data_IF_934483686929
#
_entry.id   IF_934483686929
#
_cell.length_a   1.000
_cell.length_b   1.000
_cell.length_c   1.000
_cell.angle_alpha   90.00
_cell.angle_beta   90.00
_cell.angle_gamma   90.00
#
_symmetry.space_group_name_H-M   'P 1'
#
loop_
_entity.id
_entity.type
_entity.pdbx_description
1 polymer ?
#
# COMPACT_ATOMS: atom_id res chain seq x y z
N UNK A 1 8.63 22.31 -2.20
CA UNK A 1 9.80 20.93 -2.71
C UNK A 1 8.95 19.59 -1.57
N UNK A 2 9.00 19.00 -1.63
CA UNK A 2 8.47 17.89 -0.75
C UNK A 2 9.92 17.10 -0.12
N UNK A 3 9.67 16.55 0.94
CA UNK A 3 11.03 15.88 1.72
C UNK A 3 10.40 14.31 1.91
N UNK A 4 11.04 13.31 0.75
CA UNK A 4 10.62 11.58 0.49
C UNK A 4 11.96 11.17 1.64
N UNK A 5 11.14 10.11 2.44
CA UNK A 5 11.97 9.11 2.79
C UNK A 5 12.01 7.70 2.66
N UNK A 6 12.50 7.15 2.15
CA UNK A 6 12.18 5.89 2.19
C UNK A 6 13.24 4.52 3.13
N UNK A 7 12.88 3.81 3.31
CA UNK A 7 12.89 2.72 3.95
C UNK A 7 13.05 1.01 3.27
N UNK A 8 14.44 0.35 2.76
CA UNK A 8 14.17 -0.48 2.09
C UNK A 8 14.82 -1.53 2.20
N UNK A 9 14.97 -2.90 1.68
CA UNK A 9 15.63 -4.21 2.75
C UNK A 9 15.94 -4.80 1.36
N UNK A 10 17.07 -4.97 0.36
CA UNK A 10 17.56 -3.68 0.56
C UNK A 10 17.35 -2.77 -0.49
N UNK A 11 17.94 -1.45 -0.83
CA UNK A 11 17.73 -0.42 -1.32
C UNK A 11 17.39 -0.93 -2.87
N UNK A 12 16.83 -1.15 -4.10
CA UNK A 12 16.71 -1.30 -5.52
C UNK A 12 17.53 -0.70 -6.35
N UNK A 13 17.00 0.51 -6.15
CA UNK A 13 16.99 1.82 -7.09
C UNK A 13 17.77 2.79 -6.48
N UNK A 14 18.85 3.26 -6.69
CA UNK A 14 19.20 5.24 -6.19
C UNK A 14 18.43 6.27 -6.77
N UNK A 15 17.81 7.00 -6.07
CA UNK A 15 17.24 8.27 -6.24
C UNK A 15 18.12 9.09 -6.50
N UNK A 16 18.19 10.20 -7.56
CA UNK A 16 18.80 11.11 -7.33
C UNK A 16 17.66 12.45 -7.05
N UNK A 17 17.97 13.31 -6.36
CA UNK A 17 17.55 14.31 -5.71
C UNK A 17 17.03 15.60 -7.00
N UNK A 18 15.68 16.00 -6.99
CA UNK A 18 15.64 16.45 -8.14
C UNK A 18 14.56 17.78 -7.84
N UNK A 19 13.19 18.00 -7.66
CA UNK A 19 11.99 19.07 -7.33
C UNK A 19 12.05 18.82 -5.85
N UNK A 20 12.22 17.61 -4.73
CA UNK A 20 12.47 16.87 -3.80
C UNK A 20 13.77 15.96 -3.10
N UNK A 21 13.69 16.21 -1.65
CA UNK A 21 15.13 15.83 -1.68
C UNK A 21 14.40 14.38 -1.26
N UNK A 22 14.87 13.25 -1.45
CA UNK A 22 14.97 11.73 -1.47
C UNK A 22 16.07 11.30 -0.32
N UNK A 23 15.97 11.01 0.31
CA UNK A 23 16.33 10.35 1.70
C UNK A 23 16.69 8.91 2.10
N UNK A 24 17.32 7.90 1.55
CA UNK A 24 17.02 6.06 1.43
C UNK A 24 18.01 5.75 2.54
N UNK A 25 17.27 4.96 3.06
CA UNK A 25 17.58 3.91 4.38
C UNK A 25 17.46 2.32 4.07
N UNK A 26 18.25 1.72 4.36
CA UNK A 26 18.55 0.78 4.25
C UNK A 26 18.32 -0.22 5.60
N UNK A 27 18.22 -0.83 5.02
CA UNK A 27 17.59 -2.30 7.02
C UNK A 27 19.10 -2.95 6.52
N UNK A 28 19.61 -2.73 7.98
CA UNK A 28 21.33 -3.47 8.15
C UNK A 28 22.23 -2.60 7.71
N UNK A 29 22.36 -1.41 6.71
CA UNK A 29 23.23 -0.56 6.43
C UNK A 29 23.08 0.75 7.53
N UNK A 30 21.32 1.26 7.73
CA UNK A 30 21.76 2.72 8.27
C UNK A 30 20.50 2.66 9.39
N UNK A 31 19.72 1.48 9.51
CA UNK A 31 18.75 1.16 10.42
C UNK A 31 18.91 -0.21 10.75
N UNK A 32 18.46 -0.70 11.93
CA UNK A 32 18.29 -2.45 12.71
C UNK A 32 17.22 -3.01 11.92
N UNK A 33 16.38 -2.06 11.57
CA UNK A 33 15.02 -2.75 11.26
C UNK A 33 13.72 -1.66 10.70
N UNK A 34 13.33 -2.31 10.08
CA UNK A 34 11.92 -1.04 9.59
C UNK A 34 11.06 -0.19 10.92
N UNK A 35 10.68 -0.72 11.87
CA UNK A 35 9.79 -0.35 13.13
C UNK A 35 11.18 0.72 13.84
N UNK A 36 12.15 0.43 14.10
CA UNK A 36 13.50 1.88 14.63
C UNK A 36 13.49 2.43 13.62
N UNK A 37 13.40 2.19 11.76
CA UNK A 37 13.63 3.33 10.99
C UNK A 37 12.26 4.21 11.23
N UNK A 38 10.81 3.31 10.95
CA UNK A 38 9.68 4.40 11.24
C UNK A 38 9.96 5.07 12.49
N UNK A 39 10.02 4.82 13.33
CA UNK A 39 9.90 5.46 14.97
C UNK A 39 10.87 6.75 14.68
N UNK A 40 11.75 6.88 13.59
CA UNK A 40 12.79 7.89 13.85
C UNK A 40 12.69 8.64 12.52
N UNK A 41 11.70 8.63 11.56
CA UNK A 41 11.05 9.04 10.30
C UNK A 41 10.52 10.02 11.27
N UNK A 42 9.50 10.19 12.13
CA UNK A 42 8.89 11.19 11.99
C UNK A 42 9.76 12.55 12.40
N UNK A 43 10.79 12.29 12.77
CA UNK A 43 11.77 13.52 13.20
C UNK A 43 12.52 14.09 12.36
N UNK A 44 12.27 13.45 11.21
CA UNK A 44 12.84 14.14 9.83
C UNK A 44 11.52 14.97 9.05
N UNK A 45 10.55 14.80 9.90
CA UNK A 45 9.67 15.47 8.99
C UNK A 45 9.21 14.93 7.76
N UNK A 46 9.08 14.13 7.15
CA UNK A 46 8.67 14.22 5.77
C UNK A 46 7.62 14.26 4.98
N UNK A 47 7.29 14.56 3.90
CA UNK A 47 5.51 14.80 3.55
C UNK A 47 5.55 13.00 3.20
N UNK A 48 6.44 12.19 2.39
CA UNK A 48 6.27 11.15 1.80
C UNK A 48 7.49 10.08 2.39
N UNK A 49 6.56 8.56 2.88
CA UNK A 49 7.05 7.76 3.31
C UNK A 49 6.77 6.39 2.55
N UNK A 50 8.16 6.27 2.18
CA UNK A 50 8.02 5.01 1.43
C UNK A 50 8.67 3.75 2.43
N UNK A 51 7.89 2.60 2.30
CA UNK A 51 8.36 1.36 3.33
C UNK A 51 8.48 0.45 1.77
N UNK A 52 9.71 -0.38 1.82
CA UNK A 52 10.15 -1.13 0.45
C UNK A 52 9.02 -2.64 0.61
N UNK A 53 8.49 -3.09 1.62
CA UNK A 53 7.66 -4.31 1.71
C UNK A 53 7.03 -4.32 3.68
N UNK A 54 5.64 -5.00 3.36
CA UNK A 54 5.36 -4.97 4.88
C UNK A 54 5.57 -6.70 5.25
N UNK A 55 6.11 -7.20 6.12
CA UNK A 55 6.04 -8.43 6.37
C UNK A 55 5.86 -8.76 7.95
N UNK A 56 5.51 -7.94 8.94
CA UNK A 56 4.99 -7.75 10.10
C UNK A 56 3.65 -6.65 10.43
N UNK A 57 3.28 -7.30 11.70
CA UNK A 57 2.64 -6.50 12.22
C UNK A 57 2.93 -5.10 12.87
N UNK A 58 3.61 -5.20 13.61
CA UNK A 58 4.60 -3.94 14.28
C UNK A 58 5.24 -2.93 12.87
N UNK A 59 5.46 -3.24 11.63
CA UNK A 59 6.02 -2.27 10.24
C UNK A 59 4.38 -1.89 9.89
N UNK A 60 3.55 -2.35 9.81
CA UNK A 60 1.96 -2.21 9.45
C UNK A 60 1.42 -1.48 10.55
N UNK A 61 1.52 -1.85 11.58
CA UNK A 61 0.82 -0.88 12.39
C UNK A 61 1.47 0.38 12.69
N UNK A 62 3.08 0.38 12.15
CA UNK A 62 3.76 1.95 12.33
C UNK A 62 3.31 2.31 10.77
N UNK A 63 2.86 1.78 9.84
CA UNK A 63 1.69 2.69 8.46
C UNK A 63 0.81 3.49 8.34
N UNK A 64 -0.04 2.46 9.55
CA UNK A 64 -1.17 2.95 10.19
C UNK A 64 -1.32 4.43 10.90
N UNK A 65 0.02 4.19 11.33
CA UNK A 65 -0.63 5.33 12.72
C UNK A 65 0.25 6.96 12.04
N UNK A 66 1.50 6.68 11.19
CA UNK A 66 1.94 7.67 10.56
C UNK A 66 0.77 7.89 9.26
N UNK A 67 -0.05 7.47 9.28
CA UNK A 67 -1.06 7.91 7.93
C UNK A 67 -1.88 8.67 8.22
N UNK A 68 -2.56 7.93 9.70
CA UNK A 68 -3.44 8.49 10.58
C UNK A 68 -2.80 10.18 11.52
N UNK A 69 -1.45 10.47 11.11
CA UNK A 69 -0.80 11.87 11.71
C UNK A 69 -0.23 12.45 9.79
N UNK A 70 -0.84 12.09 9.42
CA UNK A 70 -1.04 13.20 8.09
C UNK A 70 0.14 12.92 6.98
N UNK A 71 0.83 11.71 7.00
CA UNK A 71 1.82 11.29 6.38
C UNK A 71 1.52 10.89 4.58
N UNK A 72 1.82 10.83 3.70
CA UNK A 72 1.49 10.39 2.52
C UNK A 72 2.51 8.96 2.79
N UNK A 73 1.82 7.49 3.01
CA UNK A 73 2.35 6.33 3.40
C UNK A 73 2.18 5.39 2.02
N UNK A 74 3.55 4.93 1.55
CA UNK A 74 3.33 4.06 0.10
C UNK A 74 4.38 2.81 0.85
N UNK A 75 3.44 2.08 0.34
CA UNK A 75 4.09 0.47 1.22
C UNK A 75 3.89 -0.40 0.16
N UNK A 76 4.73 -1.99 -0.38
CA UNK A 76 4.68 -3.23 -1.04
C UNK A 76 3.86 -4.21 0.07
N UNK A 77 3.09 -4.92 -0.36
CA UNK A 77 2.80 -5.99 0.02
C UNK A 77 2.95 -7.29 -0.90
N UNK A 78 3.16 -8.53 -0.51
CA UNK A 78 3.16 -9.11 -1.41
C UNK A 78 1.40 -10.23 -1.66
N UNK A 79 0.62 -9.99 -2.68
CA UNK A 79 -0.40 -10.48 -3.03
C UNK A 79 -0.93 -10.48 -4.32
N UNK A 80 -2.11 -10.95 -4.48
CA UNK A 80 -2.23 -11.43 -6.05
C UNK A 80 -3.63 -10.35 -6.58
N UNK A 81 -4.23 -9.26 -5.44
CA UNK A 81 -5.57 -8.68 -5.57
C UNK A 81 -5.54 -7.72 -4.55
N UNK A 82 -6.43 -6.62 -4.45
CA UNK A 82 -6.55 -6.03 -3.76
C UNK A 82 -7.77 -6.58 -2.69
N UNK A 83 -8.46 -7.45 -2.58
CA UNK A 83 -8.79 -7.89 -1.74
C UNK A 83 -8.23 -9.00 -1.05
N UNK A 84 -6.98 -9.81 -1.53
CA UNK A 84 -6.25 -10.18 -1.01
C UNK A 84 -5.45 -9.90 -0.19
N UNK A 85 -4.67 -7.99 -0.70
CA UNK A 85 -4.26 -7.33 0.35
C UNK A 85 -5.04 -6.79 1.62
N UNK A 86 -6.36 -7.05 1.65
CA UNK A 86 -7.02 -6.69 2.45
C UNK A 86 -6.87 -7.25 3.79
N UNK A 87 -7.17 -8.99 3.32
CA UNK A 87 -7.05 -10.14 4.43
C UNK A 87 -4.98 -10.07 4.63
N UNK A 88 -5.01 -10.17 4.21
CA UNK A 88 -3.69 -10.14 4.33
C UNK A 88 -3.24 -9.14 5.54
N UNK A 89 -3.20 -7.95 5.04
CA UNK A 89 -3.13 -6.63 6.62
C UNK A 89 -4.22 -7.07 7.64
N UNK A 90 -5.22 -7.16 7.63
CA UNK A 90 -6.25 -8.01 8.53
C UNK A 90 -5.37 -8.97 9.31
N UNK A 91 -4.98 -10.07 8.87
CA UNK A 91 -4.26 -11.51 9.38
C UNK A 91 -3.56 -11.32 10.18
N UNK A 92 -2.23 -10.09 9.95
CA UNK A 92 -1.31 -9.99 10.50
C UNK A 92 -1.65 -9.42 12.09
N UNK A 93 -2.86 -9.48 12.45
CA UNK A 93 -3.32 -8.31 13.78
C UNK A 93 -4.17 -9.84 14.45
N UNK A 94 -4.14 -9.86 16.13
CA UNK A 94 -5.27 -10.72 16.28
C UNK A 94 -6.58 -10.33 16.19
N UNK A 95 -7.18 -11.24 16.63
CA UNK A 95 -8.83 -10.66 16.41
C UNK A 95 -9.61 -10.03 16.93
N UNK A 96 -9.02 -9.75 17.93
CA UNK A 96 -9.55 -8.79 18.85
C UNK A 96 -9.57 -7.22 18.78
N UNK A 97 -8.20 -7.18 17.76
CA UNK A 97 -7.61 -5.92 16.73
C UNK A 97 -8.53 -5.56 15.71
N UNK A 98 -9.11 -6.55 14.67
CA UNK A 98 -9.22 -6.30 13.41
C UNK A 98 -10.62 -5.18 13.17
N UNK A 99 -11.50 -5.54 14.29
CA UNK A 99 -12.60 -4.15 14.05
C UNK A 99 -11.63 -2.30 14.37
N UNK A 100 -10.93 -2.41 15.23
CA UNK A 100 -10.05 -1.06 15.05
C UNK A 100 -9.09 -1.00 13.96
N UNK A 101 -8.57 -2.11 13.31
CA UNK A 101 -7.84 -2.02 12.02
C UNK A 101 -8.59 -1.62 11.06
N UNK A 102 -10.18 -2.31 10.59
CA UNK A 102 -10.69 -2.19 9.73
C UNK A 102 -11.55 -0.38 9.78
N UNK A 103 -11.37 -0.33 10.72
CA UNK A 103 -11.83 1.32 11.03
C UNK A 103 -11.05 2.29 10.72
N UNK A 104 -9.54 2.14 11.20
CA UNK A 104 -8.34 2.83 10.89
C UNK A 104 -7.89 2.70 9.20
N UNK A 105 -8.21 1.58 8.48
CA UNK A 105 -8.42 1.62 7.11
C UNK A 105 -9.20 1.89 6.63
N UNK A 106 -10.80 2.15 6.84
CA UNK A 106 -11.29 2.88 6.03
C UNK A 106 -11.21 4.42 6.22
N UNK A 107 -10.24 4.80 7.26
CA UNK A 107 -9.87 6.59 7.26
C UNK A 107 -8.94 6.89 6.55
N UNK A 108 -8.04 6.23 6.73
CA UNK A 108 -6.81 6.23 6.49
C UNK A 108 -6.00 6.10 4.65
N UNK A 109 -6.57 4.36 4.55
CA UNK A 109 -6.17 4.09 3.29
C UNK A 109 -6.88 4.88 2.20
N UNK A 110 -6.12 5.18 0.97
CA UNK A 110 -6.33 6.03 -0.06
C UNK A 110 -6.69 5.23 -1.57
N UNK A 111 -5.28 4.28 -1.60
CA UNK A 111 -6.09 3.18 -2.73
C UNK A 111 -4.50 1.90 -2.57
N UNK A 112 -5.36 0.96 -3.53
CA UNK A 112 -4.87 -0.49 -3.31
C UNK A 112 -4.21 -0.52 -4.92
N UNK A 113 -2.88 -0.58 -5.21
CA UNK A 113 -2.90 -1.35 -6.55
C UNK A 113 -1.80 -2.70 -6.40
N UNK A 114 -2.68 -3.48 -7.32
CA UNK A 114 -2.37 -4.86 -7.38
C UNK A 114 -1.85 -4.99 -8.60
N UNK A 115 -0.62 -5.60 -9.20
CA UNK A 115 -0.40 -6.01 -10.05
C UNK A 115 0.22 -7.68 -10.75
N UNK A 116 -0.31 -8.03 -11.75
CA UNK A 116 0.23 -9.34 -12.08
C UNK A 116 0.90 -9.50 -13.80
N UNK A 117 2.37 -10.06 -13.71
CA UNK A 117 2.88 -10.18 -14.61
C UNK A 117 1.95 -11.18 -15.73
N UNK A 118 1.79 -10.98 -17.05
CA UNK A 118 0.59 -11.93 -17.79
C UNK A 118 1.50 -11.57 -19.07
N UNK A 119 1.39 -12.79 -19.98
CA UNK A 119 1.97 -12.61 -21.37
C UNK A 119 1.32 -11.71 -22.40
N UNK A 120 1.67 -11.38 -23.07
CA UNK A 120 1.37 -10.23 -23.90
C UNK A 120 1.12 -10.84 -25.61
N UNK A 121 0.69 -10.36 -26.28
CA UNK A 121 0.83 -10.91 -27.32
C UNK A 121 1.96 -10.98 -28.57
N UNK A 122 2.71 -10.00 -28.10
CA UNK A 122 4.00 -9.96 -28.68
C UNK A 122 5.16 -11.32 -28.08
N UNK A 123 4.45 -12.24 -27.08
CA UNK A 123 4.90 -13.10 -26.33
C UNK A 123 5.75 -12.57 -24.82
N UNK A 124 6.04 -10.83 -24.65
CA UNK A 124 6.51 -10.19 -23.83
C UNK A 124 5.76 -10.36 -22.28
N UNK A 125 6.41 -10.47 -21.19
CA UNK A 125 5.44 -9.97 -20.02
C UNK A 125 5.04 -8.58 -19.92
N UNK A 126 3.44 -8.21 -20.02
CA UNK A 126 3.20 -7.06 -19.44
C UNK A 126 2.28 -7.29 -18.57
N UNK A 127 2.56 -5.73 -17.79
CA UNK A 127 1.55 -5.89 -16.15
C UNK A 127 0.42 -5.72 -16.44
N UNK A 128 -0.83 -6.72 -15.98
CA UNK A 128 -1.86 -6.36 -15.79
C UNK A 128 -2.03 -5.88 -14.13
N UNK A 129 -2.75 -4.79 -13.88
CA UNK A 129 -3.14 -3.99 -12.97
C UNK A 129 -4.51 -3.75 -11.79
N UNK A 130 -5.10 -4.09 -11.61
CA UNK A 130 -6.14 -4.11 -10.43
C UNK A 130 -5.79 -2.41 -9.84
N UNK A 131 -6.88 -1.59 -9.59
CA UNK A 131 -7.09 -0.41 -8.99
C UNK A 131 -8.33 -0.41 -8.04
N UNK A 132 -8.04 -0.20 -6.76
CA UNK A 132 -8.79 -0.08 -5.79
C UNK A 132 -8.90 1.55 -5.11
N UNK A 133 -10.03 2.54 -5.30
CA UNK A 133 -9.63 3.97 -4.44
C UNK A 133 -10.43 3.76 -3.49
N UNK A 134 -10.24 4.09 -2.04
CA UNK A 134 -10.92 4.26 -0.92
C UNK A 134 -12.06 5.27 -0.96
N UNK A 135 -12.46 5.05 -2.32
CA UNK A 135 -14.39 5.69 -2.34
C UNK A 135 -15.29 5.67 -0.87
N UNK A 136 -15.86 6.32 -1.15
CA UNK A 136 -17.04 6.35 0.28
C UNK A 136 -17.54 5.41 0.47
N UNK A 137 -18.50 4.45 -1.31
CA UNK A 137 -18.40 3.20 -0.26
C UNK A 137 -17.44 1.74 -0.39
N UNK A 138 -16.39 1.85 -0.95
CA UNK A 138 -15.31 1.01 -0.17
C UNK A 138 -14.90 1.39 0.81
N UNK A 139 -15.16 2.51 1.28
CA UNK A 139 -14.43 2.72 2.80
C UNK A 139 -15.97 2.69 4.05
N UNK A 140 -16.94 2.03 3.41
CA UNK A 140 -18.15 1.54 4.76
C UNK A 140 -17.91 0.12 4.23
N UNK A 141 -17.83 -0.69 3.17
CA UNK A 141 -17.20 -2.22 3.22
C UNK A 141 -16.18 -2.75 3.93
N UNK A 142 -14.83 -1.85 3.76
CA UNK A 142 -13.56 -1.85 4.79
C UNK A 142 -14.05 -1.77 6.25
N UNK A 143 -14.79 -0.57 6.51
CA UNK A 143 -15.20 -0.42 7.55
C UNK A 143 -15.94 -1.52 8.70
N UNK A 144 -16.76 -2.31 7.66
CA UNK A 144 -17.79 -3.77 8.23
C UNK A 144 -16.96 -5.04 7.92
N UNK A 145 -15.55 -5.03 7.35
CA UNK A 145 -14.68 -6.22 6.96
C UNK A 145 -15.42 -6.91 5.87
N UNK A 146 -16.22 -6.38 4.86
CA UNK A 146 -16.82 -7.46 3.99
C UNK A 146 -15.97 -7.18 3.00
N UNK A 147 -14.98 -8.03 2.67
CA UNK A 147 -13.79 -8.11 1.70
C UNK A 147 -14.45 -8.69 0.49
N UNK A 148 -15.55 -9.57 0.79
CA UNK A 148 -16.15 -9.80 -0.87
C UNK A 148 -16.85 -8.68 -1.16
N UNK A 149 -17.54 -7.89 -0.41
CA UNK A 149 -18.41 -6.71 -1.41
C UNK A 149 -17.18 -5.59 -1.62
N UNK A 150 -16.11 -5.85 -1.44
CA UNK A 150 -15.07 -4.99 -2.15
C UNK A 150 -14.02 -5.53 -3.41
N UNK A 151 -14.36 -6.75 -3.47
CA UNK A 151 -14.76 -7.31 -4.68
C UNK A 151 -15.18 -6.98 -5.54
N UNK A 152 -16.61 -6.79 -5.50
CA UNK A 152 -17.74 -6.74 -6.27
C UNK A 152 -17.54 -5.14 -6.55
N UNK A 153 -17.62 -4.56 -5.86
CA UNK A 153 -17.62 -3.00 -5.97
C UNK A 153 -16.52 -2.51 -6.90
N UNK A 154 -15.13 -3.21 -7.14
CA UNK A 154 -14.50 -3.24 -7.68
C UNK A 154 -14.86 -3.37 -9.39
N UNK A 155 -15.43 -4.14 -9.41
CA UNK A 155 -15.52 -4.83 -10.89
C UNK A 155 -17.23 -3.83 -11.01
N UNK A 156 -17.95 -3.84 -10.19
CA UNK A 156 -19.00 -2.94 -10.49
C UNK A 156 -18.82 -1.17 -11.00
N UNK A 157 -17.50 -0.84 -10.65
CA UNK A 157 -17.33 0.63 -10.30
C UNK A 157 -17.24 1.91 -11.62
N UNK A 158 -18.14 2.28 -12.00
CA UNK A 158 -17.83 3.62 -12.89
C UNK A 158 -16.80 4.49 -12.79
N UNK A 159 -16.14 4.59 -11.52
CA UNK A 159 -15.33 5.90 -10.83
C UNK A 159 -13.99 5.62 -11.61
N UNK A 160 -13.37 6.81 -12.18
CA UNK A 160 -12.46 7.05 -12.85
C UNK A 160 -11.21 6.60 -12.28
N UNK A 161 -10.73 5.56 -12.55
CA UNK A 161 -9.02 5.06 -12.04
C UNK A 161 -9.35 3.85 -11.12
N UNK A 162 -10.47 3.53 -10.97
CA UNK A 162 -10.76 2.06 -10.22
C UNK A 162 -10.75 0.64 -11.33
N UNK A 163 -10.02 -0.21 -11.67
CA UNK A 163 -9.96 -1.13 -12.47
C UNK A 163 -10.13 -2.28 -11.91
N UNK A 164 -10.78 -3.46 -12.23
CA UNK A 164 -10.38 -4.77 -12.24
C UNK A 164 -9.75 -5.67 -12.78
N UNK A 165 -9.10 -6.14 -12.67
CA UNK A 165 -8.40 -7.52 -13.24
C UNK A 165 -8.74 -7.56 -14.70
N UNK A 166 -9.76 -7.93 -15.00
CA UNK A 166 -10.78 -8.35 -16.18
C UNK A 166 -10.74 -6.90 -16.97
N UNK A 167 -11.02 -6.01 -16.89
CA UNK A 167 -10.87 -4.77 -17.46
C UNK A 167 -9.48 -4.34 -18.03
N UNK A 168 -8.73 -4.76 -17.21
CA UNK A 168 -6.88 -4.52 -17.49
C UNK A 168 -6.83 -4.99 -18.58
N UNK A 169 -7.27 -6.71 -18.51
CA UNK A 169 -6.45 -7.89 -19.32
C UNK A 169 -7.80 -7.56 -20.96
N UNK A 170 -8.81 -7.11 -20.76
CA UNK A 170 -9.63 -6.58 -22.36
C UNK A 170 -8.57 -5.79 -23.15
N UNK A 171 -8.01 -4.34 -22.27
CA UNK A 171 -7.40 -3.47 -22.82
C UNK A 171 -5.75 -3.68 -23.55
N UNK A 172 -5.34 -5.37 -23.03
CA UNK A 172 -4.26 -5.66 -23.58
C UNK A 172 -4.27 -6.87 -24.42
#
# INVERSE_FOLDING_TARGET
SDHVVTIEDPIEFLHTNKRSIVNQREVGLDTRSYERALRSVMRAAPDVILVGEIRDRETMQACINLSGTGHLVLATLHANNCAETMDRIINMFPRDQHNQIFLDLSQYLRAIMAQRLVMGKDGKRVPAVEVMLNTPHIAELVKKGDVSGIKEAIVQSSERGVQSFDHALYEL
#
